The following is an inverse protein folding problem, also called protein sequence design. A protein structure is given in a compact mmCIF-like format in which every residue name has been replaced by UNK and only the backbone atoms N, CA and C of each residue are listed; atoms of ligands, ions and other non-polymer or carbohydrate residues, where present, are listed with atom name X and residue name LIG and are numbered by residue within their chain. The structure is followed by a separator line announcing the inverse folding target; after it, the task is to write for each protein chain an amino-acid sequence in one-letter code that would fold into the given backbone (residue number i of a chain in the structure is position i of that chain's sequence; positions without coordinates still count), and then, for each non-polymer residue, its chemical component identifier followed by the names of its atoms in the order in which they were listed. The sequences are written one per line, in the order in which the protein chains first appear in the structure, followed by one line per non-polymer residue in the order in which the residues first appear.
data_IF_216467421698
#
_entry.id   IF_216467421698
#
_cell.length_a   1.000
_cell.length_b   1.000
_cell.length_c   1.000
_cell.angle_alpha   90.00
_cell.angle_beta   90.00
_cell.angle_gamma   90.00
#
_symmetry.space_group_name_H-M   'P 1'
#
loop_
_entity.id
_entity.type
_entity.pdbx_description
1 polymer ?
#
# COMPACT_ATOMS: atom_id res chain seq x y z
N UNK A 1 -4.79 19.88 -2.23
CA UNK A 1 -3.53 19.84 -1.73
C UNK A 1 -3.54 19.39 -0.06
N UNK A 2 -3.01 18.68 -0.04
CA UNK A 2 -3.15 18.13 1.64
C UNK A 2 -1.58 18.34 2.31
N UNK A 3 -0.73 19.80 2.65
CA UNK A 3 0.07 19.78 3.21
C UNK A 3 0.65 18.97 4.12
N UNK A 4 -0.43 18.36 5.52
CA UNK A 4 0.21 17.29 6.45
C UNK A 4 0.51 16.21 5.84
N UNK A 5 -0.47 15.55 4.82
CA UNK A 5 -0.20 14.69 4.35
C UNK A 5 1.18 14.39 3.55
N UNK A 6 1.93 15.47 2.92
CA UNK A 6 3.05 15.27 2.87
C UNK A 6 3.77 15.33 3.87
N UNK A 7 3.84 16.35 4.88
CA UNK A 7 4.84 16.24 5.93
C UNK A 7 4.75 15.15 6.85
N UNK A 8 3.61 13.81 6.95
CA UNK A 8 3.58 12.63 7.44
C UNK A 8 4.47 11.47 6.35
N UNK A 9 3.99 11.58 5.10
CA UNK A 9 5.43 10.98 4.31
C UNK A 9 6.80 11.38 4.69
N UNK A 10 6.98 12.38 4.63
CA UNK A 10 8.55 12.82 4.50
C UNK A 10 8.98 12.30 6.31
N UNK A 11 8.43 12.83 7.08
CA UNK A 11 8.61 12.09 8.65
C UNK A 11 8.55 10.80 8.33
N UNK A 12 7.51 9.99 8.20
CA UNK A 12 8.06 8.58 7.81
C UNK A 12 9.03 7.94 7.10
N UNK A 13 9.82 8.69 6.55
CA UNK A 13 10.98 8.29 5.77
C UNK A 13 12.45 9.46 6.76
N UNK A 14 11.81 9.52 7.57
CA UNK A 14 13.08 9.89 8.58
C UNK A 14 14.05 11.27 7.60
N UNK A 15 13.37 12.21 7.02
CA UNK A 15 13.85 13.03 5.72
C UNK A 15 14.28 14.34 7.30
N UNK A 16 15.45 14.63 7.27
CA UNK A 16 16.19 15.34 7.75
C UNK A 16 15.27 17.16 8.59
N UNK A 17 14.56 17.59 7.35
CA UNK A 17 14.51 18.64 7.30
C UNK A 17 12.73 18.39 8.10
N UNK A 18 12.24 18.01 7.74
CA UNK A 18 10.90 17.26 8.03
C UNK A 18 10.99 16.42 9.32
N UNK A 19 11.86 16.28 9.64
CA UNK A 19 12.21 15.80 11.30
C UNK A 19 11.96 16.99 12.26
N UNK A 20 13.31 17.43 11.83
CA UNK A 20 13.59 18.83 12.78
C UNK A 20 12.54 19.50 12.55
N UNK A 21 11.51 19.74 11.38
CA UNK A 21 10.49 20.48 11.56
C UNK A 21 9.23 20.22 12.79
N UNK A 22 9.17 18.38 12.73
CA UNK A 22 8.09 18.33 13.61
C UNK A 22 8.56 18.14 15.03
N UNK A 23 9.86 18.16 14.88
CA UNK A 23 10.51 18.47 16.70
C UNK A 23 10.36 19.39 16.84
N UNK A 24 10.19 20.65 16.12
CA UNK A 24 10.18 22.44 16.75
C UNK A 24 8.54 22.17 16.88
N UNK A 25 7.67 21.40 16.27
CA UNK A 25 6.18 21.76 16.68
C UNK A 25 6.07 20.96 17.61
N UNK A 26 6.28 19.73 18.08
CA UNK A 26 6.06 18.56 19.16
C UNK A 26 6.45 19.87 20.94
N UNK A 27 7.83 20.22 20.34
CA UNK A 27 8.23 21.37 21.70
C UNK A 27 7.73 22.42 21.70
N UNK A 28 7.20 22.92 20.51
CA UNK A 28 6.02 24.36 20.19
C UNK A 28 4.62 24.17 21.68
N UNK A 29 4.25 22.69 21.00
CA UNK A 29 3.20 22.34 21.86
C UNK A 29 3.14 21.55 23.02
N UNK A 30 4.49 21.73 23.91
CA UNK A 30 5.05 20.85 25.07
C UNK A 30 4.92 19.38 24.99
N UNK A 31 4.51 18.67 23.64
CA UNK A 31 4.56 17.19 23.20
C UNK A 31 5.71 16.67 24.00
N UNK A 32 6.11 16.21 24.89
CA UNK A 32 7.14 15.28 25.36
C UNK A 32 7.20 14.32 26.27
N UNK A 33 8.18 13.45 26.80
CA UNK A 33 8.03 12.17 27.54
C UNK A 33 7.53 12.85 29.20
N UNK A 34 8.18 14.25 29.39
CA UNK A 34 8.13 14.55 30.98
C UNK A 34 6.76 15.18 31.17
N UNK A 35 6.06 15.47 30.27
CA UNK A 35 4.47 16.07 30.55
C UNK A 35 3.51 15.12 30.25
N UNK A 36 2.53 15.42 31.25
CA UNK A 36 1.81 14.29 31.57
C UNK A 36 0.31 14.93 30.36
N UNK A 37 0.32 16.19 30.02
CA UNK A 37 -0.31 16.76 29.34
C UNK A 37 -0.21 16.43 27.76
N UNK A 38 0.46 15.67 27.18
CA UNK A 38 1.01 15.06 26.27
C UNK A 38 -0.22 15.46 24.81
N UNK A 39 -1.11 14.56 25.07
CA UNK A 39 -2.23 14.85 24.38
C UNK A 39 -3.30 15.61 24.50
N UNK A 40 -3.14 16.58 25.46
CA UNK A 40 -3.54 18.01 25.36
C UNK A 40 -3.05 19.15 24.44
N UNK A 41 -1.56 18.91 24.59
CA UNK A 41 -0.56 19.71 23.57
C UNK A 41 -0.98 19.30 21.96
N UNK A 42 -1.42 17.80 21.54
CA UNK A 42 -1.19 17.77 20.40
C UNK A 42 -3.00 17.88 20.04
N UNK A 43 -3.85 17.99 21.25
CA UNK A 43 -5.19 18.66 20.67
C UNK A 43 -5.10 20.50 20.57
N UNK A 44 -4.39 20.97 21.58
CA UNK A 44 -4.25 22.37 20.87
C UNK A 44 -3.17 22.54 19.20
N UNK A 45 -2.29 21.67 18.75
CA UNK A 45 -1.75 22.20 18.31
C UNK A 45 -3.18 22.16 16.82
N UNK A 46 -3.97 20.30 16.71
CA UNK A 46 -4.85 20.37 15.62
C UNK A 46 -5.86 21.70 15.91
N UNK A 47 -6.02 22.24 17.44
CA UNK A 47 -6.64 23.60 17.13
C UNK A 47 -6.10 24.58 16.31
N UNK A 48 -5.03 24.51 16.31
CA UNK A 48 -4.47 26.08 15.96
C UNK A 48 -3.93 26.36 14.43
N UNK A 49 -3.89 24.49 13.89
CA UNK A 49 -2.88 24.36 12.57
C UNK A 49 -3.89 24.54 11.33
N UNK A 50 -4.75 23.90 12.03
CA UNK A 50 -6.26 23.91 10.46
C UNK A 50 -7.14 24.58 11.08
N UNK A 51 -6.81 25.88 10.89
CA UNK A 51 -7.68 27.38 10.88
C UNK A 51 -7.37 27.81 10.06
N UNK A 52 -8.51 27.60 8.55
CA UNK A 52 -8.32 28.27 7.75
C UNK A 52 -9.25 28.65 6.71
N UNK A 53 -10.56 28.48 7.12
CA UNK A 53 -11.89 29.04 6.66
C UNK A 53 -13.04 29.59 7.62
N UNK A 54 -13.65 30.51 7.59
CA UNK A 54 -15.13 31.06 8.04
C UNK A 54 -15.83 29.89 7.99
N UNK A 55 -16.00 28.65 8.73
CA UNK A 55 -16.79 27.78 9.35
C UNK A 55 -17.20 28.07 10.46
N UNK A 56 -18.90 27.95 10.06
CA UNK A 56 -20.11 28.63 11.19
C UNK A 56 -20.05 27.34 12.06
N UNK A 57 -19.68 27.58 13.41
CA UNK A 57 -19.21 26.43 14.63
C UNK A 57 -20.54 25.68 14.86
N UNK A 58 -21.57 26.40 14.81
CA UNK A 58 -23.18 25.80 15.03
C UNK A 58 -24.02 24.94 14.19
N UNK A 59 -23.49 24.97 13.03
CA UNK A 59 -23.51 24.24 11.68
C UNK A 59 -22.82 22.97 12.34
N UNK A 60 -21.75 22.58 12.12
CA UNK A 60 -20.43 21.62 12.10
C UNK A 60 -21.04 21.02 12.96
N UNK A 61 -21.59 21.74 14.51
CA UNK A 61 -22.28 20.59 15.88
C UNK A 61 -23.78 20.59 15.53
N UNK A 62 -24.62 20.92 14.95
CA UNK A 62 -25.25 19.87 14.47
C UNK A 62 -25.45 18.93 13.35
N UNK A 63 -24.25 19.22 12.95
CA UNK A 63 -24.00 18.14 11.65
C UNK A 63 -23.32 16.61 12.90
N UNK A 64 -22.67 16.82 13.82
CA UNK A 64 -22.00 16.13 14.70
C UNK A 64 -22.64 15.86 15.43
N UNK A 65 -23.84 16.41 16.09
CA UNK A 65 -24.46 15.87 16.97
C UNK A 65 -25.06 14.61 16.82
N UNK A 66 -25.70 13.33 15.89
CA UNK A 66 -25.87 12.44 15.54
C UNK A 66 -24.23 10.99 15.99
N UNK A 67 -22.84 11.33 15.92
CA UNK A 67 -22.37 10.89 17.01
C UNK A 67 -22.21 10.60 18.05
N UNK A 68 -22.16 9.20 18.86
CA UNK A 68 -22.09 9.27 19.58
C UNK A 68 -20.97 9.48 20.73
N UNK A 69 -19.68 10.25 19.95
CA UNK A 69 -18.41 10.46 20.85
C UNK A 69 -19.08 12.08 21.01
N UNK A 70 -19.31 12.70 20.62
CA UNK A 70 -19.56 14.10 20.51
C UNK A 70 -19.71 14.79 21.47
N UNK A 71 -20.60 14.06 22.08
CA UNK A 71 -21.25 15.04 23.81
C UNK A 71 -20.14 14.65 24.66
N UNK A 72 -19.34 13.88 24.26
CA UNK A 72 -17.69 13.50 25.37
C UNK A 72 -17.08 14.22 24.97
N UNK A 73 -16.71 14.70 23.66
CA UNK A 73 -15.81 15.48 23.06
C UNK A 73 -15.81 16.73 23.52
N UNK A 74 -17.30 17.33 23.21
CA UNK A 74 -17.55 18.73 23.55
C UNK A 74 -17.48 19.07 25.21
N UNK A 75 -17.70 17.89 26.35
CA UNK A 75 -17.95 17.87 27.48
C UNK A 75 -15.99 18.20 28.21
N UNK A 76 -15.08 17.18 27.40
CA UNK A 76 -13.99 17.10 27.36
C UNK A 76 -13.25 18.41 26.88
N UNK A 77 -14.18 19.45 26.00
CA UNK A 77 -13.14 21.05 25.60
C UNK A 77 -13.44 21.78 26.46
N UNK A 78 -14.26 21.45 26.89
CA UNK A 78 -15.30 22.38 28.31
C UNK A 78 -14.04 22.32 29.34
N UNK A 79 -13.85 21.57 29.96
CA UNK A 79 -13.43 21.27 31.20
C UNK A 79 -11.83 21.07 30.77
N UNK A 80 -11.12 21.32 29.53
CA UNK A 80 -9.64 21.10 29.19
C UNK A 80 -9.33 22.32 28.66
N UNK A 81 -10.10 22.72 27.81
CA UNK A 81 -10.00 24.56 27.16
C UNK A 81 -10.64 25.06 27.13
N UNK A 82 -9.81 25.82 28.82
CA UNK A 82 -11.11 26.66 28.90
C UNK A 82 -10.34 28.16 28.21
N UNK A 83 -9.17 28.17 27.90
CA UNK A 83 -8.98 29.29 27.03
C UNK A 83 -9.78 29.44 25.55
N UNK A 84 -10.43 27.94 24.94
CA UNK A 84 -10.86 27.86 23.83
C UNK A 84 -12.49 28.61 23.88
N UNK A 85 -13.37 28.89 25.07
CA UNK A 85 -14.21 29.55 25.32
C UNK A 85 -14.74 31.26 24.62
N UNK A 86 -13.36 31.42 25.07
CA UNK A 86 -13.09 33.10 24.53
C UNK A 86 -12.89 33.51 22.81
N UNK A 87 -12.41 32.56 22.12
CA UNK A 87 -12.11 32.61 20.39
C UNK A 87 -12.71 31.90 20.02
N UNK A 88 -12.72 32.23 18.44
CA UNK A 88 -13.74 32.32 17.32
C UNK A 88 -13.42 30.56 17.24
N UNK A 89 -14.77 30.35 17.03
CA UNK A 89 -15.46 29.27 17.35
C UNK A 89 -14.92 27.72 16.71
N UNK A 90 -13.88 28.08 15.27
CA UNK A 90 -13.29 27.16 14.15
C UNK A 90 -12.52 26.41 15.22
N UNK A 91 -11.77 26.82 16.20
CA UNK A 91 -10.54 26.64 16.71
C UNK A 91 -11.27 25.12 17.80
N UNK A 92 -12.70 25.66 18.30
CA UNK A 92 -13.51 24.96 19.08
C UNK A 92 -13.86 23.34 18.10
N UNK A 93 -13.92 23.82 16.71
CA UNK A 93 -14.14 22.91 15.75
C UNK A 93 -13.56 21.81 15.67
N UNK A 94 -12.34 22.09 15.86
CA UNK A 94 -11.06 21.37 15.40
C UNK A 94 -10.54 20.80 16.52
N UNK A 95 -10.78 21.17 17.88
CA UNK A 95 -10.19 20.61 19.05
C UNK A 95 -11.62 19.37 19.65
N UNK A 96 -12.86 19.51 19.13
CA UNK A 96 -13.82 18.69 19.37
C UNK A 96 -13.39 17.48 18.75
N UNK A 97 -13.13 17.53 17.09
CA UNK A 97 -13.00 16.93 16.24
C UNK A 97 -11.68 15.75 16.84
N UNK A 98 -10.27 16.21 16.74
CA UNK A 98 -9.06 15.67 17.25
C UNK A 98 -9.71 14.78 18.57
N UNK A 99 -10.34 15.11 19.32
CA UNK A 99 -10.95 14.13 20.42
C UNK A 99 -11.81 13.32 20.38
N UNK A 100 -12.62 13.40 19.06
CA UNK A 100 -13.77 12.56 18.56
C UNK A 100 -13.03 11.30 18.27
N UNK A 101 -11.48 11.75 17.22
CA UNK A 101 -10.68 10.59 16.97
C UNK A 101 -9.94 9.66 17.93
N UNK A 102 -9.45 10.81 19.14
CA UNK A 102 -8.73 10.26 20.20
C UNK A 102 -9.67 9.35 20.85
N UNK A 103 -11.05 9.35 21.13
CA UNK A 103 -11.64 8.71 21.98
C UNK A 103 -12.32 7.36 20.86
N UNK A 104 -11.79 7.53 19.54
CA UNK A 104 -12.23 6.57 19.26
C UNK A 104 -11.86 5.01 19.22
N UNK A 105 -13.03 3.58 19.15
CA UNK A 105 -12.95 2.49 19.66
C UNK A 105 -11.79 1.97 18.53
N UNK A 106 -12.77 2.49 17.68
CA UNK A 106 -12.55 1.56 15.81
C UNK A 106 -12.52 2.33 15.09
N UNK A 107 -12.29 1.93 13.54
CA UNK A 107 -12.30 2.36 12.18
C UNK A 107 -13.66 2.98 12.29
N UNK A 108 -14.34 2.12 12.29
CA UNK A 108 -16.17 3.02 11.89
C UNK A 108 -16.45 4.13 13.47
N UNK A 109 -16.02 4.46 14.40
CA UNK A 109 -16.36 5.72 14.92
C UNK A 109 -15.88 6.84 13.76
N UNK A 110 -14.14 6.58 13.56
CA UNK A 110 -13.73 7.48 12.53
C UNK A 110 -14.38 7.85 11.14
N UNK A 111 -14.74 6.77 10.79
CA UNK A 111 -16.14 6.58 9.51
C UNK A 111 -17.10 6.92 9.92
N UNK A 112 -17.62 6.88 10.58
CA UNK A 112 -19.32 7.81 11.02
C UNK A 112 -19.06 9.83 11.71
N UNK A 113 -17.94 9.44 11.82
CA UNK A 113 -17.24 10.96 11.78
C UNK A 113 -17.11 11.68 10.43
N UNK A 114 -16.35 11.02 9.25
CA UNK A 114 -16.83 11.34 8.12
C UNK A 114 -17.91 11.49 7.25
N UNK A 115 -19.00 9.96 7.46
CA UNK A 115 -20.36 10.48 7.40
C UNK A 115 -20.80 11.68 8.02
N UNK A 116 -20.95 12.25 8.97
CA UNK A 116 -21.17 12.77 9.59
C UNK A 116 -20.72 14.56 9.04
N UNK A 117 -19.53 14.56 8.58
CA UNK A 117 -19.33 15.44 7.69
C UNK A 117 -19.52 15.66 6.12
N UNK A 118 -19.89 14.46 5.69
CA UNK A 118 -20.41 14.95 4.37
C UNK A 118 -21.71 14.59 4.11
N UNK A 119 -22.48 14.71 4.99
CA UNK A 119 -23.90 15.27 5.22
C UNK A 119 -24.18 16.96 4.25
N UNK A 120 -24.85 17.25 3.51
CA UNK A 120 -25.66 18.16 3.21
C UNK A 120 -25.09 19.41 3.46
N UNK A 121 -25.40 19.78 5.26
CA UNK A 121 -25.44 20.41 6.09
C UNK A 121 -24.17 20.84 7.14
N UNK A 122 -23.31 19.87 6.83
CA UNK A 122 -21.76 20.34 7.12
C UNK A 122 -21.07 21.17 6.41
N UNK A 123 -20.63 22.50 6.73
CA UNK A 123 -19.79 23.46 6.30
C UNK A 123 -18.37 23.10 5.70
N UNK A 124 -17.96 22.05 6.55
CA UNK A 124 -16.77 21.56 6.24
C UNK A 124 -16.64 20.11 5.35
N UNK A 125 -15.24 20.55 4.83
CA UNK A 125 -14.40 19.64 3.62
C UNK A 125 -14.08 18.58 4.05
N UNK A 126 -14.31 17.39 3.22
CA UNK A 126 -13.52 16.10 3.73
C UNK A 126 -12.56 16.17 3.68
N UNK A 127 -11.62 17.02 3.16
CA UNK A 127 -10.34 17.44 2.73
C UNK A 127 -9.48 18.03 3.95
N UNK A 128 -10.15 18.71 4.88
CA UNK A 128 -9.52 19.64 5.98
C UNK A 128 -9.55 18.39 6.84
N UNK A 129 -10.97 17.66 6.63
CA UNK A 129 -10.63 16.53 7.99
C UNK A 129 -9.72 15.29 7.39
N UNK A 130 -9.61 15.12 6.57
CA UNK A 130 -8.16 14.32 6.29
C UNK A 130 -6.53 15.19 6.36
N UNK A 131 -6.88 16.58 6.08
CA UNK A 131 -5.81 17.18 6.73
C UNK A 131 -5.80 16.88 8.13
N UNK A 132 -6.60 17.19 9.21
CA UNK A 132 -6.48 17.04 10.35
C UNK A 132 -5.79 15.86 10.66
N UNK A 133 -6.85 14.67 9.84
CA UNK A 133 -6.30 13.28 10.56
C UNK A 133 -4.83 12.80 10.18
N UNK A 134 -4.06 13.54 8.56
CA UNK A 134 -2.40 13.41 8.80
C UNK A 134 -1.84 14.16 9.68
N UNK A 135 -2.57 15.78 10.52
CA UNK A 135 -1.61 16.28 11.04
C UNK A 135 -1.70 15.20 12.16
N UNK A 136 -2.51 14.45 12.66
CA UNK A 136 -2.67 13.43 13.87
C UNK A 136 -2.00 12.27 13.76
N UNK A 137 -2.29 11.56 12.90
CA UNK A 137 -1.18 10.48 12.28
C UNK A 137 0.45 10.92 12.45
N UNK A 138 0.74 11.83 12.03
CA UNK A 138 1.88 12.61 11.91
C UNK A 138 2.40 12.24 13.85
N UNK A 139 1.81 13.54 14.56
CA UNK A 139 2.10 13.50 15.89
C UNK A 139 1.90 12.13 16.20
N UNK A 140 1.20 11.30 16.40
CA UNK A 140 1.30 10.11 17.21
C UNK A 140 2.65 9.06 16.56
N UNK A 141 3.03 9.31 15.23
CA UNK A 141 4.30 8.69 15.17
C UNK A 141 5.28 9.11 15.90
N UNK A 142 5.20 10.11 15.72
CA UNK A 142 6.47 10.82 15.86
C UNK A 142 6.29 10.90 17.88
N UNK A 143 5.63 11.12 18.40
CA UNK A 143 5.13 10.73 19.82
C UNK A 143 6.07 9.25 20.01
N UNK A 144 5.66 8.67 19.45
CA UNK A 144 5.76 6.97 19.21
C UNK A 144 7.15 6.69 18.97
N UNK A 145 8.31 7.17 18.56
CA UNK A 145 9.25 7.64 18.10
C UNK A 145 9.93 8.01 19.22
N UNK A 146 9.50 8.60 19.85
CA UNK A 146 10.32 9.43 20.97
C UNK A 146 10.28 9.19 22.17
N UNK A 147 9.51 7.75 22.41
CA UNK A 147 9.34 6.83 23.45
C UNK A 147 8.03 6.87 24.10
N UNK A 148 7.03 8.09 24.08
CA UNK A 148 6.21 8.83 24.05
C UNK A 148 5.17 7.41 24.46
N UNK A 149 4.81 7.38 26.08
CA UNK A 149 3.31 6.00 26.18
C UNK A 149 2.26 6.58 25.26
N UNK A 150 2.06 6.04 24.74
CA UNK A 150 0.37 6.17 23.29
C UNK A 150 0.40 5.12 22.72
N UNK A 151 -1.22 4.29 23.46
CA UNK A 151 -1.37 3.43 22.12
C UNK A 151 -1.23 3.63 20.47
N UNK A 152 -0.74 2.30 19.66
CA UNK A 152 -0.90 2.18 18.41
C UNK A 152 -2.44 2.04 18.24
N UNK A 153 -3.05 1.96 18.31
CA UNK A 153 -4.28 1.37 18.23
C UNK A 153 -4.86 2.65 17.51
N UNK A 154 -4.65 4.09 17.89
CA UNK A 154 -5.46 5.10 17.65
C UNK A 154 -4.65 5.86 16.37
N UNK A 155 -3.45 5.43 15.78
CA UNK A 155 -2.43 5.90 14.69
C UNK A 155 -2.63 4.51 13.60
N UNK A 156 -2.99 3.41 13.96
CA UNK A 156 -3.65 2.59 13.09
C UNK A 156 -5.25 3.07 12.68
N UNK A 157 -6.07 3.10 13.67
CA UNK A 157 -7.59 3.21 13.39
C UNK A 157 -7.15 4.88 12.31
N UNK A 158 -6.32 5.62 12.25
CA UNK A 158 -6.64 7.17 11.58
C UNK A 158 -6.01 6.57 10.11
N UNK A 159 -4.58 6.36 10.17
CA UNK A 159 -4.32 5.49 9.12
C UNK A 159 -4.93 4.64 8.17
N UNK A 160 -5.67 4.20 8.81
CA UNK A 160 -6.61 2.92 7.94
C UNK A 160 -7.87 3.37 7.80
N UNK A 161 -8.34 4.85 7.87
CA UNK A 161 -9.54 5.05 7.76
C UNK A 161 -9.22 6.43 6.78
N UNK A 162 -8.02 7.26 6.50
CA UNK A 162 -7.58 7.29 5.66
C UNK A 162 -7.03 7.23 4.34
N UNK A 163 -6.54 5.60 4.71
CA UNK A 163 -6.86 4.39 3.06
C UNK A 163 -7.73 4.00 2.90
N UNK A 164 -8.91 4.11 3.58
CA UNK A 164 -10.20 3.61 3.24
C UNK A 164 -10.85 4.86 2.44
N UNK A 165 -10.57 6.09 2.77
CA UNK A 165 -11.06 7.66 2.32
C UNK A 165 -10.51 7.35 0.77
N UNK A 166 -9.02 7.16 0.93
CA UNK A 166 -8.13 7.14 -0.48
C UNK A 166 -8.49 6.66 -1.33
N UNK A 167 -8.96 4.88 -0.88
CA UNK A 167 -10.32 4.09 -1.60
C UNK A 167 -11.38 4.35 -2.37
N UNK A 168 -11.61 4.94 -1.64
CA UNK A 168 -13.37 5.50 -2.12
C UNK A 168 -13.45 5.96 -3.32
N UNK A 169 -14.44 6.12 -4.28
CA UNK A 169 -14.60 6.45 -5.35
C UNK A 169 -14.96 8.17 -4.76
N UNK A 170 -14.55 8.88 -5.77
CA UNK A 170 -15.35 10.38 -5.60
C UNK A 170 -14.14 11.38 -3.86
N UNK A 171 -13.76 10.84 -3.73
CA UNK A 171 -13.13 12.03 -2.47
C UNK A 171 -12.11 12.97 -2.84
N UNK A 172 -11.08 12.57 -4.13
CA UNK A 172 -10.00 13.23 -4.34
C UNK A 172 -10.00 13.34 -5.64
N UNK A 173 -11.62 13.94 -6.55
CA UNK A 173 -11.75 14.69 -7.53
C UNK A 173 -12.10 15.99 -6.94
N UNK A 174 -11.43 17.02 -7.33
CA UNK A 174 -12.50 18.40 -7.56
C UNK A 174 -13.65 18.07 -7.48
N UNK A 175 -14.78 19.18 -7.06
CA UNK A 175 -15.81 18.86 -7.27
C UNK A 175 -15.99 19.51 -8.82
N UNK A 176 -16.24 18.93 -9.49
CA UNK A 176 -17.26 19.15 -10.61
C UNK A 176 -17.75 17.69 -11.14
N UNK A 177 -19.48 17.79 -11.37
CA UNK A 177 -20.23 16.96 -12.47
C UNK A 177 -20.30 15.29 -11.83
N UNK A 178 -21.84 15.61 -11.78
CA UNK A 178 -22.29 14.42 -11.56
C UNK A 178 -22.72 13.72 -12.59
N UNK A 179 -23.06 12.35 -12.69
CA UNK A 179 -23.97 12.22 -13.60
C UNK A 179 -24.05 12.34 -15.26
N UNK A 180 -22.95 11.85 -16.08
CA UNK A 180 -22.90 11.30 -17.26
C UNK A 180 -22.29 10.62 -17.97
N UNK A 181 -23.16 9.34 -18.06
CA UNK A 181 -23.18 8.51 -19.49
C UNK A 181 -21.60 8.53 -20.38
N UNK A 182 -20.57 7.39 -20.76
CA UNK A 182 -19.99 7.48 -21.31
C UNK A 182 -19.36 8.78 -22.56
N UNK A 183 -19.42 10.15 -22.15
CA UNK A 183 -19.06 10.57 -23.44
C UNK A 183 -18.01 11.80 -22.76
N UNK A 184 -18.06 12.02 -21.46
CA UNK A 184 -17.26 13.09 -20.54
C UNK A 184 -16.00 13.25 -20.19
N UNK A 185 -15.13 12.35 -20.85
CA UNK A 185 -13.68 12.37 -20.74
C UNK A 185 -12.85 13.15 -21.86
N UNK A 186 -13.58 14.08 -22.16
CA UNK A 186 -12.72 15.04 -23.67
C UNK A 186 -12.00 16.41 -23.08
N UNK A 187 -12.49 16.73 -21.72
CA UNK A 187 -12.36 18.23 -21.15
C UNK A 187 -11.30 18.05 -20.04
N UNK A 188 -10.78 17.11 -19.35
CA UNK A 188 -9.66 16.67 -18.25
C UNK A 188 -8.39 17.24 -18.65
N UNK A 189 -8.32 18.25 -18.41
CA UNK A 189 -7.14 19.46 -18.48
C UNK A 189 -5.83 18.33 -17.51
N UNK A 190 -5.16 18.14 -18.57
CA UNK A 190 -3.94 17.57 -18.22
C UNK A 190 -2.97 18.30 -17.28
N UNK A 191 -1.80 18.09 -16.55
CA UNK A 191 -0.97 18.68 -15.68
C UNK A 191 0.30 18.78 -17.50
N UNK A 192 0.95 19.77 -17.02
CA UNK A 192 2.44 19.56 -17.80
C UNK A 192 3.34 18.48 -17.37
N UNK A 193 3.25 17.99 -16.28
CA UNK A 193 3.85 16.62 -16.20
C UNK A 193 3.40 15.00 -16.65
N UNK A 194 1.56 15.27 -16.70
CA UNK A 194 1.15 14.11 -17.88
C UNK A 194 1.28 14.40 -19.40
N UNK A 195 1.22 15.62 -19.58
CA UNK A 195 1.61 16.30 -21.15
C UNK A 195 2.99 15.74 -21.62
N UNK A 196 3.97 15.96 -20.69
CA UNK A 196 5.24 15.38 -21.40
C UNK A 196 5.41 13.80 -21.33
N UNK A 197 4.73 13.18 -20.50
CA UNK A 197 4.87 11.83 -20.55
C UNK A 197 3.93 11.17 -21.21
N UNK A 198 2.75 11.84 -22.29
CA UNK A 198 1.88 11.44 -23.08
C UNK A 198 2.93 12.34 -24.64
N UNK A 199 3.42 12.64 -24.33
CA UNK A 199 4.56 13.51 -25.86
C UNK A 199 5.81 12.64 -26.03
N UNK A 200 5.85 11.64 -25.10
CA UNK A 200 7.15 10.55 -25.41
C UNK A 200 6.15 9.33 -25.77
N UNK A 201 6.62 9.35 -27.34
CA UNK A 201 6.44 8.36 -28.63
C UNK A 201 7.16 7.31 -27.80
N UNK A 202 7.10 6.15 -27.16
CA UNK A 202 7.66 4.49 -26.98
C UNK A 202 7.91 4.00 -27.74
N UNK A 203 9.56 3.27 -27.82
CA UNK A 203 10.00 2.44 -27.97
C UNK A 203 10.00 1.13 -28.52
N UNK A 204 10.36 0.10 -28.79
CA UNK A 204 10.60 -1.49 -28.45
C UNK A 204 12.02 -0.71 -27.92
N UNK A 205 12.06 -1.89 -26.48
CA UNK A 205 13.16 -1.90 -25.55
C UNK A 205 13.04 -0.70 -24.33
N UNK A 206 12.16 0.17 -24.79
CA UNK A 206 12.88 1.26 -23.81
C UNK A 206 11.75 0.68 -22.64
N UNK A 207 12.64 1.33 -21.79
CA UNK A 207 11.66 1.32 -20.13
C UNK A 207 11.61 2.83 -19.63
N UNK A 208 9.98 3.19 -19.49
CA UNK A 208 9.79 4.59 -19.23
C UNK A 208 9.07 4.19 -17.43
N UNK A 209 10.19 4.89 -16.80
CA UNK A 209 9.56 4.77 -15.36
C UNK A 209 8.98 5.79 -14.79
N UNK A 210 7.63 6.16 -14.62
CA UNK A 210 7.18 7.26 -13.90
C UNK A 210 6.92 7.07 -12.23
N UNK A 211 7.18 8.19 -11.84
CA UNK A 211 6.91 8.20 -10.69
C UNK A 211 6.27 9.15 -9.63
N UNK A 212 5.29 8.35 -9.39
CA UNK A 212 4.35 9.51 -8.86
C UNK A 212 3.38 9.23 -7.64
N UNK A 213 3.30 10.37 -6.93
CA UNK A 213 2.51 10.14 -6.06
C UNK A 213 1.16 10.08 -5.72
N UNK A 214 0.60 9.88 -4.75
CA UNK A 214 -0.48 8.99 -4.52
C UNK A 214 -1.88 10.57 -4.83
N UNK A 215 -2.74 9.85 -5.65
CA UNK A 215 -3.89 11.19 -6.21
C UNK A 215 -3.42 11.63 -7.51
N UNK A 216 -2.23 11.49 -8.00
CA UNK A 216 -1.97 12.58 -9.16
C UNK A 216 -1.82 11.56 -10.32
N UNK A 217 -3.10 11.13 -10.41
CA UNK A 217 -3.95 10.81 -11.76
C UNK A 217 -2.59 9.26 -12.99
N UNK A 218 -2.03 8.80 -11.78
CA UNK A 218 -1.32 7.50 -12.35
C UNK A 218 -2.22 6.83 -13.37
N UNK A 219 -3.30 5.87 -13.04
CA UNK A 219 -3.75 5.20 -13.84
C UNK A 219 -4.38 6.28 -15.10
N UNK A 220 -5.10 7.10 -14.87
CA UNK A 220 -5.85 8.31 -15.85
C UNK A 220 -4.56 8.87 -16.98
N UNK A 221 -3.61 8.81 -16.43
CA UNK A 221 -2.03 9.17 -17.10
C UNK A 221 -1.65 7.93 -18.24
N UNK A 222 -1.95 6.13 -18.20
CA UNK A 222 -1.63 5.40 -18.92
C UNK A 222 -2.95 5.64 -19.96
N UNK A 223 -4.29 5.69 -19.06
CA UNK A 223 -5.39 5.79 -20.09
C UNK A 223 -5.37 6.67 -21.02
N UNK A 224 -4.87 7.84 -20.44
CA UNK A 224 -4.87 8.80 -21.62
C UNK A 224 -3.67 8.69 -22.23
N UNK A 225 -2.71 8.31 -22.47
CA UNK A 225 -1.89 7.54 -23.05
C UNK A 225 -2.13 6.37 -24.31
N UNK A 226 -2.65 5.88 -23.89
CA UNK A 226 -3.26 4.91 -24.54
C UNK A 226 -4.59 5.43 -25.86
N UNK A 227 -4.99 5.99 -25.16
CA UNK A 227 -6.17 6.81 -25.92
C UNK A 227 -5.63 7.59 -27.19
N UNK A 228 -4.40 8.22 -26.96
CA UNK A 228 -3.50 9.17 -27.92
C UNK A 228 -2.48 8.24 -29.05
N UNK A 229 -2.18 7.20 -28.57
CA UNK A 229 -1.59 6.19 -29.36
C UNK A 229 -2.34 5.03 -29.77
N UNK A 230 -3.81 5.05 -30.48
CA UNK A 230 -4.77 3.85 -30.81
C UNK A 230 -3.99 3.01 -31.39
N UNK A 231 -3.06 3.44 -32.41
CA UNK A 231 -1.95 2.32 -33.22
C UNK A 231 -1.44 1.15 -32.36
N UNK A 232 -0.94 1.27 -30.98
CA UNK A 232 -0.62 0.48 -30.42
C UNK A 232 -1.30 -0.35 -29.20
N UNK A 233 -1.10 -1.82 -29.62
CA UNK A 233 -1.58 -2.92 -28.79
C UNK A 233 -0.59 -3.01 -27.14
N UNK A 234 -1.53 -2.53 -26.29
CA UNK A 234 -1.18 -2.70 -24.76
C UNK A 234 -1.43 -3.76 -24.13
N UNK A 235 -0.82 -4.10 -23.49
CA UNK A 235 -1.13 -4.93 -22.54
C UNK A 235 -0.59 -4.15 -20.67
N UNK A 236 -2.36 -4.04 -19.96
CA UNK A 236 -2.07 -3.79 -18.74
C UNK A 236 -1.74 -5.01 -17.88
N UNK A 237 -1.02 -4.87 -17.07
CA UNK A 237 -0.37 -5.72 -15.80
C UNK A 237 -0.56 -5.52 -14.52
N UNK A 238 -1.51 -5.97 -13.73
CA UNK A 238 -1.56 -5.74 -12.31
C UNK A 238 -1.44 -6.68 -11.22
N UNK A 239 -1.18 -6.33 -10.00
CA UNK A 239 -1.28 -7.15 -8.87
C UNK A 239 -2.50 -7.88 -8.24
N UNK A 240 -3.19 -6.73 -8.14
CA UNK A 240 -4.96 -7.60 -7.82
C UNK A 240 -5.78 -7.36 -9.02
N UNK A 241 -6.57 -8.34 -9.07
CA UNK A 241 -8.17 -8.61 -9.71
C UNK A 241 -9.19 -7.07 -9.36
N UNK A 242 -8.74 -6.95 -8.61
CA UNK A 242 -9.67 -5.73 -8.36
C UNK A 242 -8.92 -4.34 -9.35
N UNK A 243 -7.86 -4.40 -9.49
CA UNK A 243 -7.37 -3.11 -10.17
C UNK A 243 -6.77 -3.83 -11.92
N UNK A 244 -7.08 -5.51 -12.44
CA UNK A 244 -7.37 -5.39 -13.81
C UNK A 244 -8.80 -5.10 -13.90
N UNK A 245 -9.81 -5.16 -13.31
CA UNK A 245 -11.18 -5.44 -13.35
C UNK A 245 -11.37 -4.25 -13.53
N UNK A 246 -11.02 -2.72 -12.73
CA UNK A 246 -10.98 -1.73 -12.71
C UNK A 246 -10.34 -1.09 -14.19
N UNK A 247 -9.33 -1.77 -14.63
CA UNK A 247 -8.72 -1.37 -15.58
C UNK A 247 -9.49 -1.55 -16.70
N UNK A 248 -10.25 -2.64 -16.98
CA UNK A 248 -10.99 -3.15 -18.24
C UNK A 248 -11.96 -2.19 -18.47
N UNK A 249 -12.78 -1.46 -17.03
CA UNK A 249 -13.94 -0.29 -17.43
C UNK A 249 -13.40 0.64 -17.81
N UNK A 250 -11.73 1.18 -17.51
CA UNK A 250 -11.52 2.40 -17.62
C UNK A 250 -10.54 2.83 -19.04
N UNK A 251 -9.90 1.40 -19.66
CA UNK A 251 -9.12 1.38 -21.02
C UNK A 251 -9.73 1.46 -21.85
N UNK A 252 -9.02 1.82 -23.19
CA UNK A 252 -9.79 2.01 -24.46
C UNK A 252 -9.38 0.31 -24.79
N UNK A 253 -9.63 0.30 -25.83
CA UNK A 253 -10.27 -1.33 -26.28
C UNK A 253 -8.90 -1.87 -27.04
N UNK A 254 -7.70 -1.05 -27.59
CA UNK A 254 -6.41 -1.75 -27.35
C UNK A 254 -5.20 -1.56 -26.42
N UNK A 255 -6.41 -1.87 -25.19
CA UNK A 255 -5.41 -2.35 -24.14
C UNK A 255 -6.20 -3.58 -23.85
N UNK A 256 -5.15 -4.94 -22.95
CA UNK A 256 -6.01 -5.63 -22.36
C UNK A 256 -5.67 -5.88 -21.00
N UNK A 257 -6.26 -6.21 -20.16
CA UNK A 257 -6.19 -5.84 -18.89
C UNK A 257 -6.16 -7.37 -18.02
N UNK A 258 -4.67 -7.73 -17.88
CA UNK A 258 -4.33 -8.84 -17.01
C UNK A 258 -3.71 -8.85 -15.69
N UNK A 259 -3.63 -9.88 -15.05
CA UNK A 259 -2.78 -10.14 -13.55
C UNK A 259 -1.51 -10.94 -13.94
N UNK A 260 -0.48 -10.59 -13.47
CA UNK A 260 0.66 -11.43 -13.13
C UNK A 260 -0.06 -13.24 -13.03
N UNK A 261 -0.51 -13.38 -12.01
CA UNK A 261 -0.70 -14.72 -11.48
C UNK A 261 -2.07 -15.05 -12.84
N UNK A 262 -2.75 -14.34 -13.09
CA UNK A 262 -3.89 -15.10 -14.21
C UNK A 262 -2.94 -15.36 -15.37
N UNK A 263 -2.00 -14.88 -16.24
CA UNK A 263 -0.79 -14.90 -17.35
C UNK A 263 -0.04 -16.45 -17.13
N UNK A 264 0.51 -16.45 -15.47
CA UNK A 264 0.90 -17.45 -15.08
C UNK A 264 0.07 -18.65 -14.89
N UNK A 265 -1.25 -18.98 -14.82
CA UNK A 265 -2.15 -19.61 -14.53
C UNK A 265 -2.52 -20.24 -15.89
N UNK A 266 -2.88 -19.21 -16.88
CA UNK A 266 -3.03 -19.87 -18.29
C UNK A 266 -1.59 -20.30 -18.72
N UNK A 267 -0.73 -20.17 -18.81
CA UNK A 267 0.73 -20.75 -19.18
C UNK A 267 0.66 -21.87 -18.69
N UNK A 268 0.80 -22.35 -16.94
CA UNK A 268 1.25 -23.23 -16.21
C UNK A 268 0.71 -23.49 -15.32
N UNK A 269 -0.14 -23.28 -14.45
CA UNK A 269 -1.41 -23.34 -13.30
C UNK A 269 -2.61 -24.24 -13.66
N UNK A 270 -2.84 -23.82 -15.31
CA UNK A 270 -3.78 -25.05 -15.95
C UNK A 270 -3.73 -26.29 -15.22
N UNK A 271 -2.29 -26.81 -15.79
CA UNK A 271 -1.76 -28.11 -15.82
C UNK A 271 -2.25 -28.58 -14.49
N UNK A 272 -1.24 -27.95 -13.36
CA UNK A 272 -1.67 -28.61 -12.27
C UNK A 272 -3.20 -28.12 -11.72
N UNK A 273 -3.93 -27.78 -11.89
CA UNK A 273 -5.57 -27.94 -11.66
C UNK A 273 -5.86 -28.78 -12.30
N UNK A 274 -5.79 -29.42 -13.92
CA UNK A 274 -6.35 -30.35 -14.16
C UNK A 274 -5.89 -31.49 -13.53
N UNK A 275 -4.76 -31.59 -12.39
CA UNK A 275 -4.03 -32.46 -11.95
C UNK A 275 -4.49 -32.59 -10.71
N UNK A 276 -5.57 -32.00 -10.15
CA UNK A 276 -5.63 -31.58 -8.77
C UNK A 276 -4.69 -31.12 -7.45
N UNK A 277 -3.50 -30.91 -8.16
CA UNK A 277 -2.15 -30.70 -7.85
C UNK A 277 -2.07 -28.69 -7.37
N UNK A 278 -3.53 -28.63 -7.10
CA UNK A 278 -3.01 -26.64 -6.73
C UNK A 278 -3.61 -26.74 -5.33
N UNK A 279 -3.16 -25.81 -4.75
CA UNK A 279 -3.50 -25.16 -3.44
C UNK A 279 -3.16 -23.72 -3.60
N UNK A 280 -4.00 -23.19 -2.72
CA UNK A 280 -3.81 -21.33 -3.13
C UNK A 280 -2.48 -20.89 -2.31
N UNK A 281 -2.48 -21.87 -0.34
CA UNK A 281 -0.84 -21.28 -0.21
C UNK A 281 -0.40 -22.53 0.51
N UNK A 282 0.88 -22.30 0.60
CA UNK A 282 1.61 -23.09 1.42
C UNK A 282 1.59 -23.08 2.92
N UNK A 283 0.73 -24.32 4.04
CA UNK A 283 0.67 -23.81 5.20
C UNK A 283 1.79 -24.60 5.88
N UNK A 284 2.49 -24.04 7.05
CA UNK A 284 3.53 -24.63 7.92
C UNK A 284 3.12 -25.79 8.16
N UNK A 285 2.03 -25.95 9.19
CA UNK A 285 1.64 -27.46 8.91
C UNK A 285 1.89 -28.53 7.27
N UNK A 286 1.44 -28.25 6.41
CA UNK A 286 1.51 -28.78 5.27
C UNK A 286 3.02 -29.19 4.66
N UNK A 287 3.99 -27.85 4.86
CA UNK A 287 5.15 -28.22 5.18
C UNK A 287 5.79 -29.43 6.31
N UNK A 288 5.56 -29.14 7.58
CA UNK A 288 5.99 -29.74 8.61
C UNK A 288 5.55 -31.37 8.63
N UNK A 289 4.24 -31.62 7.57
CA UNK A 289 4.54 -33.14 7.07
C UNK A 289 5.11 -33.45 6.15
N UNK A 290 6.20 -33.03 5.59
CA UNK A 290 6.91 -33.43 4.42
C UNK A 290 8.19 -33.49 4.82
N UNK A 291 8.32 -32.50 6.04
CA UNK A 291 9.68 -32.95 6.96
C UNK A 291 10.18 -33.82 7.49
N UNK A 292 11.19 -34.69 7.82
CA UNK A 292 11.84 -35.76 8.66
C UNK A 292 12.03 -35.10 9.47
N UNK A 293 11.86 -36.32 11.49
CA UNK A 293 11.95 -35.72 12.57
C UNK A 293 13.42 -35.89 12.16
N UNK A 294 14.21 -34.82 13.14
CA UNK A 294 15.51 -35.02 13.62
C UNK A 294 15.85 -34.70 14.58
N UNK A 295 16.32 -35.27 15.70
CA UNK A 295 16.67 -35.12 16.91
C UNK A 295 17.58 -33.71 17.18
N UNK A 296 16.87 -32.66 18.65
CA UNK A 296 17.78 -31.99 18.92
C UNK A 296 16.47 -30.91 18.12
N UNK A 297 16.26 -30.83 17.21
CA UNK A 297 15.14 -29.73 16.26
C UNK A 297 14.08 -29.82 16.05
N UNK A 298 13.25 -28.69 16.81
CA UNK A 298 11.94 -28.84 16.12
C UNK A 298 11.38 -28.61 14.88
N UNK A 299 10.46 -29.57 14.44
CA UNK A 299 9.88 -30.13 12.75
C UNK A 299 8.92 -28.44 12.74
N UNK A 300 8.58 -28.00 13.49
CA UNK A 300 7.45 -26.92 13.55
C UNK A 300 8.45 -25.81 13.29
N UNK A 301 9.34 -25.30 13.76
CA UNK A 301 10.48 -24.06 13.37
C UNK A 301 11.02 -24.73 12.36
N UNK A 302 11.51 -26.06 11.97
CA UNK A 302 11.65 -26.37 10.61
C UNK A 302 10.96 -25.63 9.62
N UNK A 303 9.77 -26.15 9.44
CA UNK A 303 8.66 -25.84 8.96
C UNK A 303 8.57 -24.39 8.41
N UNK A 304 8.34 -23.36 9.39
CA UNK A 304 8.47 -22.14 9.38
C UNK A 304 9.54 -21.59 8.68
N UNK A 305 11.01 -21.65 8.94
CA UNK A 305 11.72 -21.56 8.10
C UNK A 305 11.90 -21.86 6.70
N UNK A 306 11.73 -23.21 6.21
CA UNK A 306 11.63 -23.74 5.06
C UNK A 306 10.39 -23.25 4.52
N UNK A 307 9.09 -23.01 4.96
CA UNK A 307 7.63 -22.14 4.50
C UNK A 307 8.36 -20.52 3.81
N UNK A 308 9.15 -20.22 4.56
CA UNK A 308 9.58 -18.62 4.56
C UNK A 308 10.84 -18.67 3.07
N UNK A 309 11.82 -19.56 3.76
CA UNK A 309 12.27 -19.69 2.35
C UNK A 309 12.05 -20.52 1.14
N UNK A 310 11.37 -20.77 0.79
CA UNK A 310 10.51 -21.12 -0.21
C UNK A 310 9.65 -19.76 -0.80
N UNK A 311 8.86 -18.93 0.14
CA UNK A 311 8.21 -17.86 -0.04
C UNK A 311 8.80 -16.67 -0.89
N UNK A 312 10.63 -16.38 -0.13
CA UNK A 312 11.21 -15.77 -0.11
C UNK A 312 12.29 -15.87 -2.12
N UNK A 313 12.36 -17.29 -2.10
CA UNK A 313 12.79 -18.46 -4.01
C UNK A 313 11.45 -17.61 -4.57
N UNK A 314 10.24 -18.14 -4.27
CA UNK A 314 9.04 -17.43 -5.31
C UNK A 314 9.05 -15.85 -5.75
N UNK A 315 9.50 -15.02 -4.87
CA UNK A 315 9.30 -14.31 -5.00
C UNK A 315 10.96 -12.98 -5.55
N UNK A 316 11.90 -14.10 -5.49
CA UNK A 316 13.29 -13.63 -5.82
C UNK A 316 13.42 -13.89 -7.72
N UNK A 317 14.75 -13.18 -8.52
CA UNK A 317 15.04 -13.28 -9.43
C UNK A 317 16.04 -14.70 -9.61
N UNK A 318 15.93 -15.41 -8.94
CA UNK A 318 17.08 -16.35 -8.62
C UNK A 318 16.74 -17.87 -9.42
N UNK A 319 17.44 -18.57 -10.18
CA UNK A 319 16.98 -19.83 -10.52
C UNK A 319 16.87 -20.75 -9.98
N UNK A 320 17.60 -20.94 -8.63
CA UNK A 320 18.14 -21.92 -7.80
C UNK A 320 17.88 -21.02 -6.23
N UNK A 321 17.32 -22.15 -5.08
CA UNK A 321 17.15 -22.15 -3.86
C UNK A 321 18.30 -21.94 -2.97
N UNK A 322 18.74 -20.87 -3.05
CA UNK A 322 19.92 -20.80 -2.03
C UNK A 322 19.73 -20.19 -0.16
N UNK A 323 21.13 -19.72 0.17
CA UNK A 323 21.15 -19.94 1.55
C UNK A 323 20.69 -18.29 1.88
N UNK A 324 20.65 -16.97 0.97
CA UNK A 324 20.08 -15.84 0.74
C UNK A 324 18.46 -15.68 0.69
N UNK A 325 17.76 -17.01 1.02
CA UNK A 325 16.67 -17.22 1.11
C UNK A 325 16.35 -17.60 2.21
N UNK A 326 17.13 -18.00 2.79
CA UNK A 326 16.60 -18.37 4.68
C UNK A 326 16.05 -17.02 4.88
N UNK A 327 15.65 -17.31 6.24
CA UNK A 327 15.75 -15.71 7.26
C UNK A 327 16.75 -15.81 7.78
N UNK A 328 17.04 -14.71 8.39
CA UNK A 328 18.05 -14.53 9.80
C UNK A 328 17.56 -14.74 10.82
N UNK A 329 16.21 -14.58 11.44
CA UNK A 329 15.92 -15.17 12.49
C UNK A 329 14.67 -16.17 12.44
N UNK A 330 14.17 -16.94 13.34
CA UNK A 330 13.08 -17.18 13.58
C UNK A 330 12.37 -16.98 15.09
N UNK A 331 10.94 -17.23 15.05
CA UNK A 331 10.42 -17.13 16.72
C UNK A 331 10.30 -18.30 17.23
N UNK A 332 10.75 -18.85 18.15
CA UNK A 332 10.58 -19.94 19.22
C UNK A 332 9.52 -19.84 19.24
N UNK A 333 8.80 -21.48 19.95
CA UNK A 333 7.68 -21.77 20.38
C UNK A 333 7.55 -21.00 21.78
N UNK A 334 8.09 -20.28 22.52
CA UNK A 334 8.62 -19.56 23.42
C UNK A 334 7.96 -17.63 23.13
N UNK A 335 7.81 -17.69 21.98
CA UNK A 335 8.37 -16.38 21.40
C UNK A 335 9.39 -15.17 21.07
N UNK A 336 10.46 -16.47 21.70
CA UNK A 336 11.85 -15.66 21.07
C UNK A 336 12.09 -15.36 20.13
N UNK A 337 13.01 -14.33 19.76
CA UNK A 337 14.00 -14.35 18.31
C UNK A 337 15.18 -14.69 18.33
N UNK A 338 15.86 -15.77 17.36
CA UNK A 338 17.06 -16.71 17.76
C UNK A 338 17.44 -16.42 16.25
N UNK A 339 18.72 -16.14 15.97
CA UNK A 339 19.05 -16.84 14.91
C UNK A 339 19.16 -18.18 14.17
N UNK A 340 19.21 -17.78 13.12
CA UNK A 340 19.52 -19.13 11.98
C UNK A 340 20.56 -19.46 12.39
N UNK A 341 21.10 -20.52 12.63
CA UNK A 341 22.49 -20.86 12.67
C UNK A 341 22.83 -21.24 10.92
N UNK A 342 24.33 -21.77 10.34
CA UNK A 342 24.14 -21.70 9.17
C UNK A 342 24.23 -22.75 9.16
N UNK A 343 24.03 -24.02 10.29
CA UNK A 343 23.99 -25.54 9.62
C UNK A 343 22.03 -25.17 9.30
N UNK A 344 21.59 -24.64 10.08
CA UNK A 344 19.96 -24.70 9.83
C UNK A 344 19.69 -24.23 8.74
N UNK A 345 20.18 -23.16 8.02
CA UNK A 345 20.38 -22.40 6.86
C UNK A 345 20.21 -23.56 5.42
N UNK A 346 21.54 -24.28 6.01
CA UNK A 346 21.79 -25.37 4.74
C UNK A 346 20.95 -26.84 4.84
N UNK A 347 20.16 -26.72 5.98
CA UNK A 347 19.59 -28.06 6.05
C UNK A 347 17.99 -27.30 5.47
N UNK A 348 18.00 -26.38 5.78
CA UNK A 348 16.24 -25.36 5.34
C UNK A 348 16.12 -25.47 3.53
N UNK A 349 17.76 -25.41 3.38
CA UNK A 349 17.43 -25.09 1.84
C UNK A 349 17.75 -26.55 0.87
N UNK A 350 18.38 -27.39 1.95
CA UNK A 350 18.32 -28.81 1.26
C UNK A 350 16.53 -29.30 0.99
N UNK A 351 16.23 -29.01 2.38
CA UNK A 351 14.74 -29.43 2.45
C UNK A 351 13.88 -28.49 1.54
N UNK A 352 13.88 -27.45 1.48
CA UNK A 352 13.29 -26.29 0.48
C UNK A 352 13.21 -27.09 -1.17
N UNK A 353 14.43 -27.52 -1.76
CA UNK A 353 15.39 -28.08 -2.98
C UNK A 353 14.59 -29.05 -3.33
N UNK A 354 14.55 -29.93 -1.77
CA UNK A 354 13.33 -31.53 -2.48
C UNK A 354 12.06 -31.23 -2.16
N UNK A 355 11.13 -30.28 -1.17
CA UNK A 355 9.99 -30.27 -1.35
C UNK A 355 9.94 -29.32 -3.13
N UNK A 356 10.51 -28.08 -3.31
CA UNK A 356 10.05 -27.71 -5.07
C UNK A 356 10.75 -28.64 -5.91
N UNK A 357 11.60 -29.33 -5.83
CA UNK A 357 11.54 -30.66 -6.85
C UNK A 357 10.23 -31.61 -7.05
N UNK A 358 9.80 -31.88 -5.84
CA UNK A 358 8.62 -32.80 -5.72
C UNK A 358 7.24 -31.84 -6.08
N UNK A 359 7.17 -30.53 -5.96
CA UNK A 359 6.04 -29.64 -6.58
C UNK A 359 6.09 -29.77 -8.20
N UNK A 360 7.16 -29.87 -8.41
CA UNK A 360 7.35 -29.72 -9.79
C UNK A 360 6.57 -30.52 -10.97
N UNK A 361 6.69 -31.78 -10.10
CA UNK A 361 6.25 -33.10 -10.75
C UNK A 361 4.89 -33.12 -11.51
N UNK A 362 4.66 -33.65 -12.30
CA UNK A 362 3.28 -33.57 -12.54
C UNK A 362 2.61 -35.05 -12.54
N UNK A 363 3.68 -36.39 -12.75
CA UNK A 363 3.14 -37.30 -12.93
C UNK A 363 2.31 -38.48 -11.78
N UNK A 364 1.12 -38.76 -11.48
CA UNK A 364 0.06 -39.53 -10.70
C UNK A 364 0.80 -40.45 -9.68
N UNK A 365 2.56 -40.63 -9.34
CA UNK A 365 2.81 -41.69 -8.53
C UNK A 365 3.98 -40.57 -7.41
N UNK A 366 3.86 -39.47 -7.72
CA UNK A 366 4.42 -38.22 -6.85
C UNK A 366 3.22 -38.15 -5.52
N UNK A 367 3.69 -38.43 -4.42
CA UNK A 367 2.52 -37.82 -3.16
C UNK A 367 2.11 -36.84 -3.52
N UNK A 368 0.69 -36.96 -3.41
CA UNK A 368 -0.29 -36.17 -3.73
C UNK A 368 -0.17 -34.84 -2.44
N UNK A 369 0.57 -35.01 -1.21
CA UNK A 369 0.98 -33.81 -0.16
C UNK A 369 1.57 -32.68 -0.99
N UNK A 370 2.82 -33.08 -1.57
CA UNK A 370 3.50 -31.88 -2.20
C UNK A 370 2.21 -31.25 -3.23
N UNK A 371 1.98 -29.93 -2.66
CA UNK A 371 0.94 -29.09 -3.92
C UNK A 371 1.72 -27.71 -4.14
N UNK A 372 1.16 -27.30 -5.60
CA UNK A 372 1.87 -26.34 -6.20
C UNK A 372 0.89 -24.70 -5.39
N UNK A 373 1.63 -23.83 -5.58
CA UNK A 373 1.05 -22.46 -5.21
C UNK A 373 1.17 -21.70 -6.31
N UNK A 374 0.52 -20.84 -5.72
CA UNK A 374 0.03 -18.95 -6.91
C UNK A 374 1.33 -18.99 -7.04
N UNK A 375 2.33 -18.46 -5.88
CA UNK A 375 3.77 -17.93 -6.33
C UNK A 375 4.38 -19.08 -6.80
N UNK A 376 4.01 -20.25 -6.56
CA UNK A 376 4.99 -21.67 -6.71
C UNK A 376 4.58 -21.50 -9.14
N UNK A 377 4.16 -21.74 -8.93
CA UNK A 377 3.50 -21.63 -10.68
C UNK A 377 3.90 -20.13 -11.10
N UNK A 378 3.94 -19.36 -10.73
CA UNK A 378 4.61 -18.10 -11.00
C UNK A 378 5.73 -17.95 -11.36
N UNK A 379 6.80 -18.66 -10.44
CA UNK A 379 7.93 -18.70 -10.40
C UNK A 379 8.26 -19.75 -11.18
N UNK A 380 7.68 -21.27 -11.72
CA UNK A 380 7.93 -21.59 -12.82
C UNK A 380 7.68 -20.46 -14.25
N UNK A 381 6.85 -20.02 -14.16
CA UNK A 381 6.33 -19.04 -15.10
C UNK A 381 7.25 -18.28 -15.61
N UNK A 382 8.43 -17.53 -14.31
CA UNK A 382 9.41 -16.58 -14.52
C UNK A 382 10.84 -17.37 -14.49
N UNK A 383 11.00 -18.52 -14.62
CA UNK A 383 12.33 -19.12 -15.18
C UNK A 383 12.17 -19.98 -16.35
N UNK A 384 10.49 -19.92 -17.24
CA UNK A 384 10.82 -20.41 -18.33
C UNK A 384 10.74 -19.38 -19.30
N UNK A 385 11.20 -18.08 -18.82
CA UNK A 385 11.55 -16.51 -19.62
C UNK A 385 10.91 -16.14 -20.55
N UNK A 386 9.17 -16.03 -20.33
CA UNK A 386 8.11 -15.86 -20.95
C UNK A 386 8.19 -14.59 -21.93
N UNK A 387 7.90 -14.98 -23.04
CA UNK A 387 8.00 -13.87 -24.37
C UNK A 387 6.05 -13.85 -24.57
N UNK A 388 5.43 -12.37 -24.20
CA UNK A 388 4.16 -11.89 -24.27
C UNK A 388 4.53 -10.65 -25.33
N UNK A 389 4.36 -11.86 -26.52
CA UNK A 389 4.23 -11.69 -27.87
C UNK A 389 2.64 -10.62 -28.18
N UNK A 390 2.96 -10.30 -29.25
CA UNK A 390 0.99 -9.66 -29.61
C UNK A 390 0.88 -7.86 -29.21
N UNK A 391 1.94 -7.41 -28.50
CA UNK A 391 1.88 -6.38 -27.75
C UNK A 391 2.83 -5.03 -27.66
N UNK A 392 3.07 -4.30 -28.26
CA UNK A 392 4.17 -2.92 -28.48
C UNK A 392 4.33 -2.40 -27.47
N UNK A 393 3.57 -2.29 -26.53
CA UNK A 393 3.75 -1.36 -24.86
C UNK A 393 2.99 -2.63 -23.60
N UNK A 394 4.06 -2.70 -22.54
CA UNK A 394 3.24 -3.19 -21.61
C UNK A 394 3.16 -2.15 -20.35
N UNK A 395 2.03 -2.00 -19.47
CA UNK A 395 1.95 -0.94 -18.83
C UNK A 395 1.71 -1.93 -17.26
N UNK A 396 2.36 -1.56 -16.23
CA UNK A 396 2.22 -1.47 -15.02
C UNK A 396 2.06 -0.68 -13.89
N UNK A 397 0.56 -0.56 -13.36
CA UNK A 397 0.51 0.54 -12.50
C UNK A 397 0.96 -0.29 -11.26
N UNK A 398 1.24 0.71 -9.97
CA UNK A 398 1.35 0.39 -8.67
C UNK A 398 2.84 -0.93 -8.54
N UNK A 399 3.77 -0.24 -10.00
CA UNK A 399 5.20 -1.15 -9.89
C UNK A 399 6.00 -1.16 -8.67
N UNK A 400 5.76 -0.44 -7.33
CA UNK A 400 6.43 -0.67 -6.53
C UNK A 400 5.95 -2.04 -6.29
N UNK A 401 4.99 -2.82 -6.26
CA UNK A 401 4.65 -3.80 -5.78
C UNK A 401 5.38 -5.32 -6.38
N UNK A 402 5.56 -4.81 -7.36
CA UNK A 402 6.37 -5.57 -8.17
C UNK A 402 8.03 -6.46 -7.13
N UNK A 403 7.18 -7.91 -7.07
CA UNK A 403 8.60 -8.76 -6.80
C UNK A 403 9.73 -8.67 -7.78
N UNK A 404 10.98 -9.19 -7.32
CA UNK A 404 11.88 -9.50 -8.27
C UNK A 404 11.36 -10.69 -9.30
N UNK A 405 11.17 -11.57 -8.97
CA UNK A 405 10.12 -12.44 -9.74
C UNK A 405 9.61 -11.56 -11.27
N UNK A 406 8.38 -10.86 -10.84
CA UNK A 406 7.70 -10.03 -11.60
C UNK A 406 8.50 -9.39 -12.46
N UNK A 407 9.55 -8.43 -11.82
CA UNK A 407 10.13 -7.78 -13.03
C UNK A 407 11.13 -8.46 -13.64
N UNK A 408 11.69 -9.53 -13.38
CA UNK A 408 12.31 -10.35 -14.07
C UNK A 408 12.11 -10.76 -15.57
N UNK A 409 10.56 -10.97 -15.59
CA UNK A 409 8.99 -11.19 -16.60
C UNK A 409 9.25 -10.04 -17.59
N UNK A 410 9.03 -9.06 -16.66
CA UNK A 410 8.82 -7.55 -17.35
C UNK A 410 10.27 -7.38 -17.94
N UNK A 411 11.21 -7.24 -17.64
CA UNK A 411 12.70 -7.05 -18.14
C UNK A 411 12.88 -7.72 -19.51
N UNK A 412 12.34 -8.64 -18.87
CA UNK A 412 13.15 -9.88 -20.47
C UNK A 412 12.01 -9.67 -21.84
N UNK A 413 10.95 -8.90 -21.39
CA UNK A 413 10.09 -8.65 -22.75
C UNK A 413 10.86 -7.25 -23.46
N UNK A 414 10.88 -7.20 -25.13
CA UNK A 414 11.70 -6.78 -25.88
C UNK A 414 10.29 -5.53 -26.33
N UNK A 415 9.32 -5.33 -25.65
CA UNK A 415 8.42 -4.33 -26.35
C UNK A 415 8.70 -3.52 -25.07
N UNK A 416 7.73 -2.17 -25.32
CA UNK A 416 7.63 -0.72 -24.64
C UNK A 416 7.60 -1.27 -23.38
N UNK A 417 7.92 -0.52 -22.23
CA UNK A 417 7.09 -0.97 -21.09
C UNK A 417 7.13 0.09 -20.27
N UNK A 418 5.84 1.00 -19.75
CA UNK A 418 5.81 2.06 -18.70
C UNK A 418 5.18 1.10 -17.23
N UNK A 419 6.06 2.01 -16.56
CA UNK A 419 6.11 1.12 -14.89
C UNK A 419 5.72 3.01 -14.43
N UNK A 420 4.58 2.50 -13.96
CA UNK A 420 4.24 3.97 -12.65
C UNK A 420 3.99 3.02 -11.60
N UNK A 421 4.46 4.31 -10.54
CA UNK A 421 4.60 3.59 -8.82
C UNK A 421 4.62 5.15 -8.41
N UNK A 422 4.16 4.80 -6.75
CA UNK A 422 4.14 5.41 -5.58
C UNK A 422 5.60 4.68 -4.73
N UNK A 423 6.39 5.26 -4.76
CA UNK A 423 8.01 4.65 -3.41
C UNK A 423 6.80 4.97 -1.95
N UNK A 424 6.09 5.47 -2.19
CA UNK A 424 5.71 5.82 -0.46
C UNK A 424 4.11 4.93 -0.39
N UNK A 425 3.53 4.22 -1.62
CA UNK A 425 2.21 3.33 -1.33
C UNK A 425 3.05 1.83 -1.25
N UNK A 426 3.75 1.68 -1.23
CA UNK A 426 4.84 -0.13 -1.10
C UNK A 426 3.86 -0.70 0.21
N UNK A 427 2.77 -1.75 -0.42
CA UNK A 427 1.69 -2.23 0.57
C UNK A 427 1.60 -3.28 0.65
N UNK A 428 2.30 -4.14 -0.55
CA UNK A 428 3.07 -5.72 -0.40
C UNK A 428 4.18 -6.23 0.49
N UNK A 429 5.14 -5.08 1.26
CA UNK A 429 6.34 -5.71 1.80
C UNK A 429 6.30 -6.61 2.12
N UNK A 430 5.50 -7.35 2.61
CA UNK A 430 5.06 -8.71 3.10
C UNK A 430 5.72 -10.21 2.68
N UNK A 431 5.86 -9.85 0.89
CA UNK A 431 6.42 -10.85 0.09
C UNK A 431 7.71 -10.99 -0.41
N UNK A 432 8.43 -9.74 0.46
CA UNK A 432 9.54 -9.98 0.35
C UNK A 432 9.84 -9.28 -1.24
N UNK A 433 9.39 -7.74 -1.27
CA UNK A 433 9.61 -6.96 -2.38
C UNK A 433 10.51 -6.35 -2.00
N UNK A 434 11.62 -6.13 -2.17
CA UNK A 434 12.62 -4.94 -2.50
C UNK A 434 12.07 -3.89 -3.21
N UNK A 435 12.38 -2.20 -3.10
CA UNK A 435 11.46 -1.29 -3.56
C UNK A 435 13.00 -1.67 -4.92
N UNK A 436 12.26 -2.29 -6.22
CA UNK A 436 12.02 -2.83 -7.09
C UNK A 436 12.04 -1.60 -8.29
N UNK A 437 11.24 -0.44 -7.84
CA UNK A 437 11.08 0.71 -8.81
C UNK A 437 12.04 1.32 -8.75
N UNK A 438 12.32 1.49 -7.55
CA UNK A 438 14.14 2.30 -7.41
C UNK A 438 14.94 1.57 -8.15
N UNK A 439 15.67 0.37 -8.07
CA UNK A 439 17.00 -0.08 -8.18
C UNK A 439 16.69 -0.60 -9.66
N UNK A 440 15.79 -0.63 -10.37
CA UNK A 440 15.06 -0.86 -11.83
C UNK A 440 15.81 -0.07 -13.07
N UNK A 441 16.66 -0.46 -13.80
CA UNK A 441 17.07 0.26 -15.41
C UNK A 441 16.12 0.73 -16.01
N UNK A 442 15.98 1.94 -16.26
CA UNK A 442 15.35 2.62 -17.30
C UNK A 442 15.80 3.41 -18.22
N UNK A 443 15.08 3.74 -19.46
CA UNK A 443 15.50 4.23 -20.44
C UNK A 443 15.21 5.89 -20.30
N UNK A 444 13.75 6.19 -19.57
CA UNK A 444 13.81 7.52 -19.17
C UNK A 444 13.07 7.44 -17.90
N UNK A 445 12.85 8.73 -17.44
CA UNK A 445 12.15 8.69 -16.17
C UNK A 445 11.83 10.19 -15.56
N UNK A 446 10.35 9.94 -15.75
CA UNK A 446 9.38 10.74 -15.43
C UNK A 446 8.61 11.01 -14.39
N UNK A 447 8.28 12.39 -13.40
CA UNK A 447 7.93 12.29 -12.27
C UNK A 447 6.05 13.13 -12.76
N UNK A 448 5.58 12.36 -11.61
CA UNK A 448 3.70 13.16 -11.77
C UNK A 448 3.58 13.80 -10.37
N UNK A 449 3.89 14.53 -9.87
CA UNK A 449 4.06 15.08 -8.78
C UNK A 449 2.40 16.16 -8.57
N UNK A 450 2.04 16.48 -9.39
CA UNK A 450 0.41 17.26 -9.51
C UNK A 450 -0.01 17.11 -10.11
#
# INVERSE_FOLDING_TARGET
FIPWKKTYNWYLMNEGKTVRKVVRILNKFSISKEWEGCVLGLVRLVSSTVTGLNVNPSAVFRSLGSHPLFPKAQICVLQKFPDLESKAGAEKVWATLALMVLFSDGVDDIRRLLDCVRSPRSELSVLEVMEMLYCMATMLFAMRSRGIPITNRIHYNISYSLYLLESTPGIVQPLEEGRVASSAWSDVKLSHEQLMILNHRIKPGQTVKIMAFAGTGKTLTLVKYAEKFPELKFLFMSFGKAMAEKGKSLFPSNVKCKTFDSLAFQSIGRRYKDKGKLKFRLSVSSITCLLQNQEGQSVFVRGKIVSQTLKNFFSSSDEEICEAHTPLSFENPQGQVELVSRQEKEISVAEAKKIWHNMKKLDNAADQRYKMTCDGYLKLWQLSKPQLSGYDVIFVDEAQDCTPAMMDILQSQKCGKILVGDIHQQIYTFRGNVDTLFTMPHTHLYHLTQ
#
